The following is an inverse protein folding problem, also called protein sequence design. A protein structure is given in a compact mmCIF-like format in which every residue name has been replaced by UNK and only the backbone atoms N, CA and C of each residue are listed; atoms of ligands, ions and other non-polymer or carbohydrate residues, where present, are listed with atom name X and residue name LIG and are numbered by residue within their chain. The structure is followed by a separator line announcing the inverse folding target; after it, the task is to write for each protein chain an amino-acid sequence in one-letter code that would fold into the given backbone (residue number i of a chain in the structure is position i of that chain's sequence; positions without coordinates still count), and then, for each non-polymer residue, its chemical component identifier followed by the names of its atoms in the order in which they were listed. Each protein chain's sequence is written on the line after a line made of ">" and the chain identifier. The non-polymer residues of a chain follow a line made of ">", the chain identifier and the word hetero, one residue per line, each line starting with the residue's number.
data_IF_785828781418
#
_entry.id   IF_785828781418
#
_cell.length_a   1.000
_cell.length_b   1.000
_cell.length_c   1.000
_cell.angle_alpha   90.00
_cell.angle_beta   90.00
_cell.angle_gamma   90.00
#
_symmetry.space_group_name_H-M   'P 1'
#
loop_
_entity.id
_entity.type
_entity.pdbx_description
1 polymer ?
#
# COMPACT_ATOMS: atom_id res chain seq x y z
N UNK A 1 -28.30 42.39 -15.70
CA UNK A 1 -27.20 41.81 -14.54
C UNK A 1 -27.79 41.71 -13.52
N UNK A 2 -27.67 40.11 -12.96
CA UNK A 2 -27.89 40.20 -11.79
C UNK A 2 -27.56 40.30 -10.71
N UNK A 3 -28.39 40.75 -9.67
CA UNK A 3 -27.35 41.70 -8.76
C UNK A 3 -26.66 40.86 -7.99
N UNK A 4 -25.22 40.63 -8.00
CA UNK A 4 -24.63 40.15 -6.76
C UNK A 4 -25.00 40.57 -5.21
N UNK A 5 -25.90 39.43 -4.67
CA UNK A 5 -25.88 39.81 -3.45
C UNK A 5 -25.00 39.40 -1.87
N UNK A 6 -24.65 40.58 -1.84
CA UNK A 6 -23.38 40.88 -0.76
C UNK A 6 -23.97 40.17 0.48
N UNK A 7 -23.40 39.01 1.15
CA UNK A 7 -23.75 38.34 2.49
C UNK A 7 -22.62 39.26 3.17
N UNK A 8 -23.25 40.18 4.26
CA UNK A 8 -22.71 40.49 4.86
C UNK A 8 -22.67 39.86 6.25
N UNK A 9 -21.71 39.53 6.10
CA UNK A 9 -21.46 38.38 7.36
C UNK A 9 -21.11 39.65 8.90
N UNK A 10 -22.07 39.38 10.06
CA UNK A 10 -21.38 39.52 11.47
C UNK A 10 -20.04 39.54 11.49
N UNK A 11 -19.61 40.54 12.80
CA UNK A 11 -18.07 39.62 13.27
C UNK A 11 -18.20 38.41 13.82
N UNK A 12 -19.05 38.19 14.28
CA UNK A 12 -19.86 36.99 14.86
C UNK A 12 -19.93 35.45 14.20
N UNK A 13 -20.44 35.62 13.34
CA UNK A 13 -20.84 34.75 12.30
C UNK A 13 -19.59 34.64 11.23
N UNK A 14 -18.79 35.39 11.27
CA UNK A 14 -17.68 35.19 10.49
C UNK A 14 -16.68 34.43 11.25
N UNK A 15 -16.28 34.56 12.29
CA UNK A 15 -15.75 34.16 13.59
C UNK A 15 -16.48 32.85 13.75
N UNK A 16 -17.42 32.36 13.78
CA UNK A 16 -18.26 31.11 14.22
C UNK A 16 -17.59 30.30 12.91
N UNK A 17 -17.93 30.50 11.14
CA UNK A 17 -17.38 30.04 10.33
C UNK A 17 -15.88 29.43 10.46
N UNK A 18 -15.15 30.17 11.07
CA UNK A 18 -13.39 30.21 10.91
C UNK A 18 -13.18 29.46 11.99
N UNK A 19 -14.09 28.77 13.06
CA UNK A 19 -14.02 28.15 14.19
C UNK A 19 -14.61 27.21 13.80
N UNK A 20 -15.39 26.90 12.83
CA UNK A 20 -15.58 25.36 12.15
C UNK A 20 -15.13 25.16 11.05
N UNK A 21 -14.62 25.81 10.07
CA UNK A 21 -13.95 25.66 9.31
C UNK A 21 -12.09 24.87 9.82
N UNK A 22 -11.79 25.53 11.15
CA UNK A 22 -10.46 25.68 11.77
C UNK A 22 -10.94 24.02 12.39
N UNK A 23 -11.94 23.83 12.72
CA UNK A 23 -12.34 22.18 14.00
C UNK A 23 -12.07 20.84 12.42
N UNK A 24 -13.20 21.54 11.25
CA UNK A 24 -12.96 20.30 10.34
C UNK A 24 -11.62 20.21 9.79
N UNK A 25 -10.89 21.26 9.61
CA UNK A 25 -9.65 21.27 9.41
C UNK A 25 -8.64 20.00 9.98
N UNK A 26 -8.65 20.27 11.49
CA UNK A 26 -8.14 19.92 12.60
C UNK A 26 -8.49 18.36 12.49
N UNK A 27 -9.93 18.21 12.30
CA UNK A 27 -10.55 16.90 12.53
C UNK A 27 -9.99 15.90 11.20
N UNK A 28 -9.72 16.39 10.15
CA UNK A 28 -9.35 15.81 8.83
C UNK A 28 -7.66 15.89 9.01
N UNK A 29 -6.79 16.40 9.48
CA UNK A 29 -5.35 16.37 9.55
C UNK A 29 -5.19 15.44 10.62
N UNK A 30 -5.80 14.82 11.87
CA UNK A 30 -6.06 14.12 12.65
C UNK A 30 -6.38 12.66 12.44
N UNK A 31 -7.31 12.64 11.45
CA UNK A 31 -7.56 11.55 10.46
C UNK A 31 -6.62 11.18 9.94
N UNK A 32 -5.89 12.18 8.80
CA UNK A 32 -4.56 11.26 8.19
C UNK A 32 -3.81 10.80 9.06
N UNK A 33 -3.34 11.38 9.98
CA UNK A 33 -2.25 10.85 10.80
C UNK A 33 -2.18 10.43 11.53
N UNK A 34 -3.46 9.71 11.98
CA UNK A 34 -4.02 8.45 12.77
C UNK A 34 -4.24 6.96 11.64
N UNK A 35 -4.36 7.69 10.18
CA UNK A 35 -4.12 6.53 9.12
C UNK A 35 -2.64 6.08 8.81
N UNK A 36 -2.21 7.14 9.06
CA UNK A 36 -0.49 6.55 9.00
C UNK A 36 -0.02 6.08 9.71
N UNK A 37 -0.18 6.70 11.50
CA UNK A 37 0.37 5.88 12.32
C UNK A 37 0.08 4.61 12.77
N UNK A 38 -1.23 4.27 11.86
CA UNK A 38 -1.86 2.72 11.48
C UNK A 38 -1.26 1.87 10.31
N UNK A 39 -0.16 2.44 9.88
CA UNK A 39 0.47 1.98 8.64
C UNK A 39 1.75 1.00 9.47
N UNK A 40 2.02 0.06 9.68
CA UNK A 40 3.01 -0.63 10.30
C UNK A 40 3.99 -0.02 8.45
N UNK A 41 5.27 -0.02 8.48
CA UNK A 41 6.55 -0.18 7.67
C UNK A 41 6.04 -1.44 6.10
N UNK A 42 5.68 -2.59 7.00
CA UNK A 42 5.16 -3.60 6.09
C UNK A 42 3.64 -2.81 4.95
N UNK A 43 2.80 -2.49 5.66
CA UNK A 43 1.57 -2.15 5.28
C UNK A 43 2.16 -0.99 3.89
N UNK A 44 3.23 -0.10 4.24
CA UNK A 44 3.56 0.62 2.90
C UNK A 44 4.13 -0.29 1.65
N UNK A 45 5.01 -1.00 2.34
CA UNK A 45 5.28 -1.96 1.39
C UNK A 45 4.47 -2.66 0.28
N UNK A 46 3.60 -3.71 1.41
CA UNK A 46 2.43 -4.15 0.52
C UNK A 46 1.51 -2.99 -0.42
N UNK A 47 1.23 -2.02 0.14
CA UNK A 47 0.39 -1.17 -0.79
C UNK A 47 1.37 -1.05 -2.30
N UNK A 48 2.40 -0.38 -1.84
CA UNK A 48 3.56 -0.01 -3.31
C UNK A 48 3.82 -1.63 -4.19
N UNK A 49 3.88 -3.11 -3.37
CA UNK A 49 3.55 -3.96 -4.07
C UNK A 49 2.41 -4.23 -5.01
N UNK A 50 1.39 -3.98 -4.41
CA UNK A 50 0.13 -3.94 -5.18
C UNK A 50 -0.35 -3.39 -5.79
N UNK A 51 0.34 -1.80 -6.15
CA UNK A 51 0.32 -1.00 -6.90
C UNK A 51 1.60 -1.56 -8.20
N UNK A 52 2.95 -1.89 -8.01
CA UNK A 52 3.52 -2.59 -9.09
C UNK A 52 3.02 -3.33 -9.88
N UNK A 53 2.22 -4.45 -8.97
CA UNK A 53 2.03 -5.27 -9.76
C UNK A 53 0.54 -5.32 -10.47
N UNK A 54 -0.02 -4.10 -10.82
CA UNK A 54 -1.08 -3.17 -11.35
C UNK A 54 -0.73 -2.97 -12.45
N UNK A 55 0.52 -1.69 -12.23
CA UNK A 55 1.64 -0.99 -13.40
C UNK A 55 2.75 -0.51 -12.58
N UNK A 56 3.51 -1.87 -13.51
CA UNK A 56 5.03 -1.99 -13.18
C UNK A 56 5.78 -0.02 -12.90
N UNK A 57 5.09 1.27 -14.15
CA UNK A 57 5.48 2.16 -14.28
C UNK A 57 5.39 2.71 -12.78
N UNK A 58 4.74 2.56 -12.00
CA UNK A 58 4.25 3.10 -10.50
C UNK A 58 6.01 2.95 -9.53
N UNK A 59 6.81 2.31 -10.05
CA UNK A 59 8.16 1.95 -9.28
C UNK A 59 9.29 2.39 -10.26
N UNK A 60 10.38 3.35 -9.94
CA UNK A 60 11.41 3.73 -11.05
C UNK A 60 12.77 2.20 -11.10
N UNK A 61 12.52 1.57 -9.78
CA UNK A 61 13.61 0.80 -9.67
C UNK A 61 13.15 -0.56 -8.63
N UNK A 62 12.26 -1.37 -9.04
CA UNK A 62 11.88 -2.72 -8.44
C UNK A 62 12.76 -3.82 -7.89
N UNK A 63 13.98 -3.44 -8.37
CA UNK A 63 15.15 -4.43 -8.31
C UNK A 63 15.83 -3.87 -6.55
N UNK A 64 15.75 -2.74 -6.36
CA UNK A 64 15.80 -2.17 -5.05
C UNK A 64 14.65 -2.31 -4.24
N UNK A 65 14.10 -2.88 -4.14
CA UNK A 65 12.88 -3.00 -3.34
C UNK A 65 12.42 -4.34 -3.18
N UNK A 66 12.73 -4.67 -1.82
CA UNK A 66 12.55 -5.92 -1.52
C UNK A 66 10.98 -6.86 -0.72
N UNK A 67 10.70 -7.60 -0.88
CA UNK A 67 9.48 -8.23 0.09
C UNK A 67 9.48 -9.49 0.42
N UNK A 68 9.31 -9.81 1.81
CA UNK A 68 9.34 -11.20 1.75
C UNK A 68 7.81 -11.90 1.91
N UNK A 69 8.12 -13.62 2.37
CA UNK A 69 6.95 -14.14 2.90
C UNK A 69 5.62 -14.01 3.22
N UNK A 70 5.83 -13.26 4.47
CA UNK A 70 4.63 -12.48 5.29
C UNK A 70 3.84 -11.13 4.60
N UNK A 71 4.53 -10.22 3.94
CA UNK A 71 4.20 -9.46 2.87
C UNK A 71 3.69 -10.11 1.78
N UNK A 72 4.54 -11.01 0.85
CA UNK A 72 3.53 -11.60 -0.06
C UNK A 72 2.59 -12.14 -0.23
N UNK A 73 2.10 -12.51 1.46
CA UNK A 73 1.05 -13.27 1.49
C UNK A 73 0.14 -12.36 1.81
N UNK A 74 0.19 -11.21 2.08
CA UNK A 74 -1.23 -10.17 2.14
C UNK A 74 -1.82 -9.14 0.81
N UNK A 75 -0.85 -9.48 0.32
CA UNK A 75 -1.09 -9.01 -1.40
C UNK A 75 -2.50 -9.33 -1.85
N UNK A 76 -2.34 -10.70 -2.04
CA UNK A 76 -4.21 -10.88 -2.02
C UNK A 76 -4.98 -11.73 -0.32
N UNK A 77 -5.88 -10.99 0.00
CA UNK A 77 -6.19 -11.55 1.29
C UNK A 77 -7.69 -12.46 0.39
N UNK A 78 -7.81 -13.54 1.58
CA UNK A 78 -8.75 -14.62 1.10
C UNK A 78 -10.08 -14.19 1.35
N UNK A 79 -11.37 -14.64 1.34
CA UNK A 79 -12.28 -13.76 0.66
C UNK A 79 -12.81 -13.32 2.44
N UNK A 80 -12.29 -14.21 3.26
CA UNK A 80 -12.45 -13.34 4.47
C UNK A 80 -11.64 -12.24 4.87
N UNK A 81 -10.90 -12.17 4.36
CA UNK A 81 -10.11 -10.52 4.69
C UNK A 81 -8.64 -11.18 5.51
N UNK A 82 -8.35 -12.54 5.41
CA UNK A 82 -7.25 -12.95 6.32
C UNK A 82 -6.04 -13.09 5.21
N UNK A 83 -5.00 -13.05 5.75
CA UNK A 83 -3.67 -13.18 4.79
C UNK A 83 -3.87 -14.24 3.95
N UNK A 84 -3.25 -15.04 3.38
CA UNK A 84 -2.93 -16.63 2.59
C UNK A 84 -1.99 -17.31 3.50
N UNK A 85 -2.27 -18.14 3.30
CA UNK A 85 -1.57 -19.50 4.77
C UNK A 85 -0.07 -19.93 4.12
N UNK A 86 0.78 -19.92 4.95
CA UNK A 86 1.88 -20.78 4.62
C UNK A 86 2.30 -21.99 3.35
N UNK A 87 1.00 -22.72 3.40
CA UNK A 87 0.56 -23.71 2.44
C UNK A 87 0.22 -23.19 0.96
N UNK A 88 -0.34 -22.24 1.03
CA UNK A 88 -0.36 -21.33 -0.44
C UNK A 88 0.89 -20.69 -0.86
N UNK A 89 1.55 -19.70 0.15
CA UNK A 89 3.09 -19.40 -0.75
C UNK A 89 3.66 -20.40 -0.77
N UNK A 90 3.66 -21.71 -0.22
CA UNK A 90 4.59 -23.08 -0.84
C UNK A 90 4.37 -23.24 -2.31
N UNK A 91 3.22 -23.56 -2.29
CA UNK A 91 2.30 -23.70 -3.28
C UNK A 91 2.83 -22.83 -4.68
N UNK A 92 2.73 -21.36 -4.37
CA UNK A 92 2.95 -19.88 -5.33
C UNK A 92 4.49 -20.30 -5.52
N UNK A 93 5.22 -20.70 -4.65
CA UNK A 93 6.82 -20.55 -4.82
C UNK A 93 7.36 -21.73 -5.60
N UNK A 94 6.56 -22.84 -5.92
CA UNK A 94 6.66 -23.65 -6.47
C UNK A 94 6.60 -23.89 -7.84
N UNK A 95 5.20 -23.25 -8.05
CA UNK A 95 4.58 -23.23 -9.42
C UNK A 95 5.24 -22.11 -10.26
N UNK A 96 5.55 -21.14 -9.89
CA UNK A 96 5.80 -19.96 -10.43
C UNK A 96 7.78 -20.12 -10.57
N UNK A 97 8.61 -21.38 -9.72
CA UNK A 97 9.96 -20.68 -9.85
C UNK A 97 10.36 -19.67 -9.07
N UNK A 98 10.16 -19.17 -8.07
CA UNK A 98 10.21 -18.12 -7.20
C UNK A 98 10.92 -18.72 -6.21
N UNK A 99 11.00 -19.84 -5.99
CA UNK A 99 11.87 -20.36 -5.28
C UNK A 99 13.58 -20.85 -5.48
N UNK A 100 13.44 -20.08 -6.65
CA UNK A 100 14.75 -20.14 -7.67
C UNK A 100 15.68 -18.73 -7.71
N UNK A 101 15.08 -18.11 -7.25
CA UNK A 101 14.94 -16.69 -7.10
C UNK A 101 15.88 -15.87 -6.11
N UNK A 102 16.35 -16.83 -5.41
CA UNK A 102 17.06 -16.72 -3.96
C UNK A 102 18.45 -16.28 -4.04
N UNK A 103 19.11 -16.02 -5.06
CA UNK A 103 20.11 -15.77 -5.42
C UNK A 103 21.26 -14.35 -5.13
N UNK A 104 19.86 -13.13 -5.21
CA UNK A 104 20.63 -11.78 -4.45
C UNK A 104 20.48 -11.80 -2.94
N UNK A 105 21.96 -11.52 -2.16
CA UNK A 105 21.47 -10.97 -1.16
C UNK A 105 20.99 -9.78 -0.87
N UNK A 106 19.70 -9.39 0.00
CA UNK A 106 19.15 -8.36 0.72
C UNK A 106 20.35 -7.47 1.55
N UNK A 107 19.99 -6.17 1.23
CA UNK A 107 21.38 -5.61 2.17
C UNK A 107 20.65 -5.11 3.87
N UNK A 108 19.21 -5.65 3.99
CA UNK A 108 18.46 -4.47 4.51
C UNK A 108 18.19 -5.91 5.71
N UNK A 109 17.62 -6.84 5.77
CA UNK A 109 16.84 -7.97 6.47
C UNK A 109 17.44 -9.29 6.65
N UNK A 110 18.67 -9.12 7.05
CA UNK A 110 19.12 -10.10 7.87
C UNK A 110 18.84 -11.94 7.26
N UNK A 111 18.47 -12.92 7.62
CA UNK A 111 18.33 -14.21 7.42
C UNK A 111 16.65 -14.58 6.58
N UNK A 112 15.95 -13.27 6.87
CA UNK A 112 14.32 -13.36 6.02
C UNK A 112 14.76 -13.80 4.65
N UNK A 113 13.89 -14.71 3.85
CA UNK A 113 14.25 -15.35 2.47
C UNK A 113 13.41 -13.97 1.92
N UNK A 114 13.68 -13.19 1.02
CA UNK A 114 13.55 -11.95 0.24
C UNK A 114 14.20 -11.80 -1.14
N UNK A 115 12.97 -10.92 -1.89
CA UNK A 115 12.28 -11.33 -3.39
C UNK A 115 12.65 -9.75 -3.80
N UNK A 116 13.21 -9.43 -4.92
CA UNK A 116 12.83 -8.12 -5.62
C UNK A 116 11.37 -8.22 -5.94
N UNK A 117 10.91 -6.50 -5.80
CA UNK A 117 9.36 -6.94 -6.44
C UNK A 117 9.37 -7.12 -7.58
N UNK A 118 10.03 -6.95 -8.80
CA UNK A 118 10.38 -7.10 -9.80
C UNK A 118 10.58 -9.09 -9.90
N UNK A 119 11.10 -10.02 -9.39
CA UNK A 119 10.85 -11.34 -8.63
C UNK A 119 9.15 -11.50 -8.35
N UNK A 120 8.46 -11.05 -8.21
CA UNK A 120 7.54 -11.00 -7.29
C UNK A 120 6.36 -11.33 -8.52
N UNK A 121 6.57 -9.81 -9.37
CA UNK A 121 5.66 -9.26 -10.38
C UNK A 121 5.79 -10.88 -11.52
N UNK A 122 7.71 -10.94 -11.82
CA UNK A 122 7.46 -12.23 -12.89
C UNK A 122 6.46 -13.39 -11.99
N UNK A 123 6.35 -13.67 -11.09
CA UNK A 123 5.91 -14.73 -10.02
C UNK A 123 4.51 -14.82 -10.39
N UNK A 124 4.01 -13.62 -9.99
CA UNK A 124 2.68 -13.31 -10.01
C UNK A 124 1.92 -13.29 -11.38
N UNK A 125 2.44 -12.63 -12.21
CA UNK A 125 2.17 -13.00 -13.66
C UNK A 125 2.51 -14.38 -14.46
N UNK A 126 2.98 -15.49 -13.67
CA UNK A 126 3.03 -16.59 -13.99
C UNK A 126 2.02 -17.45 -13.79
N UNK A 127 1.83 -16.87 -12.06
CA UNK A 127 0.53 -17.87 -11.36
C UNK A 127 -0.91 -17.81 -11.92
N UNK A 128 -1.16 -16.43 -11.81
CA UNK A 128 -2.65 -16.16 -12.38
C UNK A 128 -2.38 -16.45 -13.78
N UNK A 129 -1.86 -16.39 -14.76
CA UNK A 129 -1.76 -16.61 -16.41
C UNK A 129 -2.28 -18.14 -16.38
N UNK A 130 -2.15 -19.07 -15.32
CA UNK A 130 -2.33 -20.60 -15.40
C UNK A 130 -3.54 -20.84 -14.81
N UNK A 131 -4.15 -19.70 -14.03
CA UNK A 131 -5.64 -19.64 -13.95
C UNK A 131 -6.55 -19.56 -14.62
#
# INVERSE_FOLDING_TARGET
>A
MEALQALVLTNAQLREILTEAARQGAALAVADLRAELHQTPDDATVRQLRAYLTDPSTISNPEDQWAHSGLIRQIELTPRGKPKSAAWFMKFQRETGLVDCFTRPSPSFGRRREWTFYDIRLAWNAYYRKQ
#
